data_IF_773240273172
#
_entry.id   IF_773240273172
#
_cell.length_a   1.000
_cell.length_b   1.000
_cell.length_c   1.000
_cell.angle_alpha   90.00
_cell.angle_beta   90.00
_cell.angle_gamma   90.00
#
_symmetry.space_group_name_H-M   'P 1'
#
loop_
_entity.id
_entity.type
_entity.pdbx_description
1 polymer ?
#
# COMPACT_ATOMS: atom_id res chain seq x y z
N UNK A 1 -25.82 7.13 -30.32
CA UNK A 1 -25.00 6.54 -29.60
C UNK A 1 -26.06 5.17 -29.52
N UNK A 2 -25.25 3.90 -30.17
CA UNK A 2 -26.41 2.63 -29.92
C UNK A 2 -26.11 2.28 -28.06
N UNK A 3 -27.18 1.69 -28.01
CA UNK A 3 -27.14 1.61 -26.59
C UNK A 3 -26.47 0.30 -26.38
N UNK A 4 -25.81 -0.68 -27.28
CA UNK A 4 -24.90 -1.75 -26.71
C UNK A 4 -23.57 -1.21 -26.80
N UNK A 5 -23.29 0.20 -27.30
CA UNK A 5 -22.10 0.92 -27.06
C UNK A 5 -21.88 1.63 -25.80
N UNK A 6 -23.00 2.10 -25.57
CA UNK A 6 -22.84 2.75 -24.08
C UNK A 6 -23.07 1.35 -22.69
N UNK A 7 -22.96 0.56 -23.18
CA UNK A 7 -23.17 -0.60 -22.30
C UNK A 7 -22.04 -0.83 -22.51
N UNK A 8 -21.20 -1.40 -23.35
CA UNK A 8 -19.95 -2.07 -23.53
C UNK A 8 -18.51 -0.50 -22.65
N UNK A 9 -19.13 1.06 -22.75
CA UNK A 9 -18.43 1.47 -22.19
C UNK A 9 -18.68 1.23 -20.74
N UNK A 10 -19.64 1.01 -20.43
CA UNK A 10 -19.75 1.14 -18.81
C UNK A 10 -19.30 -0.11 -17.94
N UNK A 11 -19.52 -0.80 -19.10
CA UNK A 11 -18.57 -2.11 -18.52
C UNK A 11 -16.99 -2.07 -18.46
N UNK A 12 -16.48 -1.49 -19.67
CA UNK A 12 -14.99 -0.85 -19.06
C UNK A 12 -15.11 0.19 -18.30
N UNK A 13 -15.55 0.88 -17.72
CA UNK A 13 -15.27 1.76 -16.42
C UNK A 13 -15.62 0.65 -15.36
N UNK A 14 -16.22 0.01 -15.32
CA UNK A 14 -16.77 -1.03 -14.33
C UNK A 14 -15.59 -2.11 -14.20
N UNK A 15 -14.92 -2.33 -15.01
CA UNK A 15 -13.82 -3.33 -14.80
C UNK A 15 -12.74 -2.50 -14.57
N UNK A 16 -12.48 -1.01 -14.70
CA UNK A 16 -11.50 -0.04 -14.39
C UNK A 16 -11.22 -0.50 -12.82
N UNK A 17 -12.46 0.12 -12.76
CA UNK A 17 -13.16 0.08 -10.86
C UNK A 17 -12.64 -1.08 -10.18
N UNK A 18 -12.92 -2.30 -10.69
CA UNK A 18 -12.44 -3.18 -9.96
C UNK A 18 -10.93 -3.88 -10.15
N UNK A 19 -10.70 -3.36 -11.35
CA UNK A 19 -8.97 -3.82 -11.29
C UNK A 19 -8.27 -2.52 -10.07
N UNK A 20 -8.89 -1.71 -10.05
CA UNK A 20 -7.96 -0.26 -8.76
C UNK A 20 -8.49 -0.67 -7.73
N UNK A 21 -9.75 -1.41 -7.62
CA UNK A 21 -10.66 -1.78 -6.17
C UNK A 21 -9.16 -3.15 -5.74
N UNK A 22 -9.00 -3.90 -6.31
CA UNK A 22 -8.33 -5.48 -6.35
C UNK A 22 -6.71 -4.61 -6.14
N UNK A 23 -6.35 -3.98 -6.43
CA UNK A 23 -5.09 -3.05 -6.57
C UNK A 23 -4.56 -2.87 -5.29
N UNK A 24 -5.69 -2.00 -4.93
CA UNK A 24 -6.02 -1.11 -3.20
C UNK A 24 -5.75 -2.54 -1.86
N UNK A 25 -6.67 -3.04 -2.18
CA UNK A 25 -6.70 -4.19 -1.28
C UNK A 25 -5.54 -5.00 -1.27
N UNK A 26 -4.94 -5.68 -2.76
CA UNK A 26 -3.20 -5.99 -2.36
C UNK A 26 -2.44 -5.10 -1.73
N UNK A 27 -2.54 -3.55 -1.93
CA UNK A 27 -1.56 -2.97 -1.02
C UNK A 27 -1.87 -3.01 0.47
N UNK A 28 -3.37 -2.68 0.62
CA UNK A 28 -3.36 -2.74 2.54
C UNK A 28 -3.10 -3.89 3.02
N UNK A 29 -3.43 -5.18 2.06
CA UNK A 29 -2.42 -6.92 2.54
C UNK A 29 -1.10 -6.78 2.61
N UNK A 30 -0.10 -6.50 1.77
CA UNK A 30 1.11 -6.07 1.73
C UNK A 30 1.55 -5.39 2.64
N UNK A 31 0.98 -3.75 3.13
CA UNK A 31 1.26 -3.17 4.30
C UNK A 31 1.15 -3.96 6.11
N UNK A 32 -0.05 -4.68 5.99
CA UNK A 32 -0.43 -5.49 6.99
C UNK A 32 0.87 -6.31 7.11
N UNK A 33 1.32 -7.15 5.98
CA UNK A 33 2.17 -8.32 6.34
C UNK A 33 3.86 -7.41 6.35
N UNK A 34 4.24 -6.42 6.28
CA UNK A 34 5.32 -5.97 6.47
C UNK A 34 5.20 -4.99 8.08
N UNK A 35 3.97 -4.99 8.67
CA UNK A 35 4.12 -3.99 9.64
C UNK A 35 4.02 -5.74 10.91
N UNK A 36 2.99 -6.93 10.30
CA UNK A 36 2.90 -8.13 11.06
C UNK A 36 4.74 -8.64 11.39
N UNK A 37 5.30 -8.75 10.03
CA UNK A 37 6.90 -9.43 9.92
C UNK A 37 7.71 -8.58 10.60
N UNK A 38 7.68 -6.91 10.46
CA UNK A 38 8.67 -5.96 11.27
C UNK A 38 7.93 -6.48 12.85
N UNK A 39 6.91 -6.05 13.43
CA UNK A 39 6.71 -6.22 14.90
C UNK A 39 7.39 -7.40 15.63
N UNK A 40 7.55 -8.52 14.72
CA UNK A 40 8.01 -9.98 15.62
C UNK A 40 9.11 -9.72 15.26
N UNK A 41 9.82 -9.60 14.55
CA UNK A 41 11.56 -9.40 14.19
C UNK A 41 11.76 -8.25 15.32
N UNK A 42 11.19 -7.20 15.82
CA UNK A 42 11.74 -6.55 16.74
C UNK A 42 11.52 -7.18 17.93
N UNK A 43 10.44 -7.77 18.30
CA UNK A 43 10.13 -8.49 19.77
C UNK A 43 11.23 -9.28 19.90
N UNK A 44 11.53 -10.45 18.42
CA UNK A 44 12.68 -10.92 18.75
C UNK A 44 13.95 -10.58 19.13
N UNK A 45 13.98 -8.87 18.81
CA UNK A 45 15.68 -8.78 18.67
C UNK A 45 16.23 -8.16 20.45
N UNK A 46 14.42 -7.58 20.80
CA UNK A 46 14.53 -7.05 21.63
C UNK A 46 14.89 -8.18 23.24
N UNK A 47 14.11 -9.60 22.70
CA UNK A 47 14.33 -10.72 23.68
C UNK A 47 15.79 -10.79 23.70
N UNK A 48 17.03 -10.76 23.00
CA UNK A 48 17.90 -11.07 22.25
C UNK A 48 19.00 -9.87 23.07
N UNK A 49 18.16 -9.02 23.00
CA UNK A 49 19.26 -7.94 24.31
C UNK A 49 19.77 -8.91 25.32
N UNK A 50 18.64 -9.37 25.40
CA UNK A 50 18.85 -10.66 26.97
C UNK A 50 19.58 -11.08 27.10
N UNK A 51 20.42 -11.68 25.94
CA UNK A 51 21.71 -12.93 26.24
C UNK A 51 22.78 -12.77 25.96
N UNK A 52 23.15 -11.10 25.88
CA UNK A 52 24.34 -10.13 25.69
C UNK A 52 25.26 -10.61 26.99
N UNK A 53 26.13 -10.94 27.44
CA UNK A 53 26.93 -10.93 28.42
C UNK A 53 28.05 -9.55 28.21
N UNK A 54 28.21 -9.41 27.14
CA UNK A 54 29.28 -8.41 27.10
C UNK A 54 28.19 -7.17 26.89
N UNK A 55 28.46 -5.74 27.70
CA UNK A 55 27.78 -5.01 27.98
C UNK A 55 28.18 -4.01 26.49
N UNK A 56 29.16 -3.75 26.00
CA UNK A 56 29.55 -2.75 25.05
C UNK A 56 28.66 -3.31 23.78
N UNK A 57 28.58 -4.84 23.52
CA UNK A 57 27.95 -5.06 22.56
C UNK A 57 26.36 -4.81 22.54
N UNK A 58 25.79 -5.02 23.92
CA UNK A 58 24.71 -5.29 24.20
C UNK A 58 24.45 -3.63 23.98
N UNK A 59 25.04 -2.78 24.10
CA UNK A 59 24.39 -1.24 24.20
C UNK A 59 24.71 -1.15 22.70
N UNK A 60 25.31 -1.49 21.30
CA UNK A 60 25.33 -1.21 20.44
C UNK A 60 24.70 -1.73 19.31
N UNK A 61 23.93 -2.95 20.03
CA UNK A 61 22.55 -3.58 19.36
C UNK A 61 21.48 -3.08 19.93
N UNK A 62 21.54 -2.54 21.14
CA UNK A 62 20.74 -1.51 21.76
C UNK A 62 20.13 -0.44 20.44
N UNK A 63 21.37 0.26 20.50
CA UNK A 63 21.54 1.00 19.52
C UNK A 63 20.97 1.40 17.89
N UNK A 64 21.57 0.02 17.65
CA UNK A 64 21.13 -0.52 16.64
C UNK A 64 19.18 -1.12 15.54
N UNK A 65 19.08 -1.45 17.22
CA UNK A 65 17.60 -1.68 17.30
C UNK A 65 16.88 -0.31 17.18
N UNK A 66 17.24 0.40 18.00
CA UNK A 66 16.15 1.73 18.09
C UNK A 66 16.30 2.77 17.05
N UNK A 67 17.45 2.86 16.22
CA UNK A 67 17.48 3.63 14.89
C UNK A 67 16.93 2.94 13.96
N UNK A 68 16.80 1.39 13.93
CA UNK A 68 15.80 0.43 12.76
C UNK A 68 14.64 0.77 13.13
N UNK A 69 14.04 0.93 14.15
CA UNK A 69 12.94 1.03 14.81
C UNK A 69 12.27 2.67 14.69
N UNK A 70 13.31 3.49 14.35
CA UNK A 70 13.21 4.95 13.44
C UNK A 70 12.61 4.57 12.38
N UNK A 71 13.72 3.99 11.75
CA UNK A 71 13.32 4.07 10.03
C UNK A 71 12.19 3.51 9.84
N UNK A 72 11.74 2.09 10.80
CA UNK A 72 10.58 1.76 10.07
C UNK A 72 9.24 2.76 10.51
N UNK A 73 9.76 3.21 11.50
CA UNK A 73 8.13 4.20 11.92
C UNK A 73 8.17 5.21 10.63
N UNK A 74 9.39 6.18 10.21
CA UNK A 74 9.18 6.44 8.82
C UNK A 74 8.81 5.98 7.56
N UNK A 75 9.14 5.05 7.41
CA UNK A 75 8.29 3.87 6.12
C UNK A 75 7.02 3.45 6.47
N UNK A 76 6.73 3.25 7.91
CA UNK A 76 5.31 2.67 8.00
C UNK A 76 4.32 4.25 7.72
N UNK A 77 5.07 5.26 8.51
CA UNK A 77 4.07 6.58 8.13
C UNK A 77 3.49 6.72 7.02
N UNK A 78 4.81 6.82 6.14
CA UNK A 78 4.56 6.89 4.32
C UNK A 78 3.70 6.20 3.60
N UNK A 79 3.34 5.05 4.24
CA UNK A 79 2.60 3.87 3.56
C UNK A 79 1.43 4.26 4.29
N UNK A 80 1.08 4.59 5.49
CA UNK A 80 -0.22 4.44 5.86
C UNK A 80 -0.78 5.88 5.22
N UNK A 81 0.11 6.92 5.12
CA UNK A 81 -0.25 8.21 4.57
C UNK A 81 -1.03 7.98 3.26
N UNK A 82 -0.52 7.00 2.36
CA UNK A 82 -0.67 7.10 0.90
C UNK A 82 -1.70 6.22 0.88
N UNK A 83 -1.97 4.96 1.84
CA UNK A 83 -3.44 4.30 1.65
C UNK A 83 -3.99 4.94 2.23
N UNK A 84 -3.73 5.79 2.97
CA UNK A 84 -5.60 7.00 3.53
C UNK A 84 -6.13 7.48 2.55
N UNK A 85 -5.05 7.81 0.98
CA UNK A 85 -5.26 8.83 0.35
C UNK A 85 -6.69 8.21 -0.79
N UNK A 86 -6.18 6.42 -0.93
CA UNK A 86 -6.80 5.16 -1.67
C UNK A 86 -8.15 5.58 -1.14
N UNK A 87 -8.82 5.84 -0.55
CA UNK A 87 -10.35 5.35 0.03
C UNK A 87 -10.77 6.30 -0.30
N UNK A 88 -10.71 7.84 -0.49
CA UNK A 88 -11.91 8.64 -1.47
C UNK A 88 -11.72 8.55 -2.71
N UNK A 89 -10.61 8.40 -3.00
CA UNK A 89 -10.07 8.01 -5.16
C UNK A 89 -11.37 6.86 -5.46
N UNK A 90 -11.19 5.84 -4.49
CA UNK A 90 -12.14 4.59 -4.83
C UNK A 90 -13.40 5.20 -4.68
N UNK A 91 -13.78 5.66 -3.28
CA UNK A 91 -15.61 5.90 -3.18
C UNK A 91 -15.83 6.63 -4.37
N UNK A 92 -15.22 8.04 -5.08
CA UNK A 92 -15.51 8.58 -5.76
C UNK A 92 -15.47 8.11 -7.34
N UNK A 93 -14.74 7.09 -7.62
CA UNK A 93 -14.88 5.92 -8.15
C UNK A 93 -16.36 5.10 -8.73
N UNK A 94 -16.45 4.68 -7.44
CA UNK A 94 -17.35 3.76 -7.16
C UNK A 94 -18.96 4.81 -7.35
N UNK A 95 -19.26 5.89 -6.90
CA UNK A 95 -20.28 6.63 -7.11
C UNK A 95 -20.40 6.88 -8.10
N UNK A 96 -19.47 7.16 -9.22
CA UNK A 96 -19.38 7.34 -10.69
C UNK A 96 -19.92 6.10 -11.31
N UNK A 97 -19.34 4.80 -11.20
CA UNK A 97 -19.39 3.61 -11.79
C UNK A 97 -21.00 3.44 -11.64
N UNK A 98 -22.00 3.81 -10.29
CA UNK A 98 -23.18 3.66 -9.75
C UNK A 98 -23.92 4.36 -10.13
N UNK A 99 -23.54 5.79 -10.81
CA UNK A 99 -24.39 7.03 -11.15
C UNK A 99 -25.25 6.25 -12.72
N UNK A 100 -23.93 5.93 -13.08
CA UNK A 100 -23.69 5.60 -14.76
C UNK A 100 -24.54 4.30 -15.01
N UNK A 101 -24.45 3.23 -14.14
CA UNK A 101 -25.42 2.72 -14.12
C UNK A 101 -26.74 2.20 -14.12
N UNK A 102 -27.69 3.99 -13.55
CA UNK A 102 -28.81 3.89 -13.33
C UNK A 102 -28.90 5.26 -14.18
N UNK A 103 -28.17 5.33 -15.27
CA UNK A 103 -28.24 7.29 -16.06
C UNK A 103 -27.69 6.31 -17.38
N UNK A 104 -28.04 5.26 -17.88
CA UNK A 104 -27.37 4.86 -19.02
C UNK A 104 -27.34 5.43 -20.40
N UNK A 105 -27.06 6.67 -20.63
CA UNK A 105 -27.07 7.70 -21.72
C UNK A 105 -25.84 8.29 -22.61
N UNK A 106 -25.68 8.57 -23.78
CA UNK A 106 -24.42 9.32 -23.94
C UNK A 106 -24.15 10.59 -23.35
N UNK A 107 -25.06 11.33 -23.05
CA UNK A 107 -24.74 12.37 -22.23
C UNK A 107 -24.05 12.18 -20.80
N UNK A 108 -24.50 11.15 -19.78
CA UNK A 108 -24.14 10.95 -18.60
C UNK A 108 -22.84 10.54 -18.78
N UNK A 109 -22.38 9.00 -20.00
CA UNK A 109 -21.78 8.59 -19.98
C UNK A 109 -20.07 10.16 -20.27
N UNK A 110 -20.00 10.83 -21.59
CA UNK A 110 -20.02 11.76 -22.17
C UNK A 110 -19.36 12.76 -20.69
N UNK A 111 -19.92 13.53 -19.65
CA UNK A 111 -19.80 13.81 -19.12
C UNK A 111 -19.13 13.31 -17.49
N UNK A 112 -19.18 12.04 -17.34
CA UNK A 112 -18.25 11.30 -16.35
C UNK A 112 -16.93 11.18 -16.87
N UNK A 113 -17.03 10.62 -18.33
CA UNK A 113 -15.39 10.54 -19.17
C UNK A 113 -14.34 11.01 -18.82
N UNK A 114 -14.73 12.42 -18.51
CA UNK A 114 -13.04 12.85 -18.51
C UNK A 114 -12.85 12.77 -16.64
N UNK A 115 -13.70 13.15 -15.75
CA UNK A 115 -13.65 13.16 -14.78
C UNK A 115 -13.04 11.18 -14.25
N UNK A 116 -13.35 10.67 -14.72
CA UNK A 116 -13.00 9.12 -14.76
C UNK A 116 -11.50 8.41 -14.93
N UNK A 117 -11.30 9.71 -16.41
CA UNK A 117 -9.80 9.92 -16.80
C UNK A 117 -8.89 10.27 -15.70
N UNK A 118 -9.02 11.17 -14.91
CA UNK A 118 -8.78 11.86 -13.64
C UNK A 118 -8.52 11.10 -12.93
N UNK A 119 -9.64 10.65 -12.48
CA UNK A 119 -9.66 9.86 -10.63
C UNK A 119 -8.86 8.33 -11.24
N UNK A 120 -8.83 7.94 -12.25
CA UNK A 120 -7.88 6.39 -13.27
C UNK A 120 -6.59 6.62 -13.17
N UNK A 121 -5.90 8.11 -13.68
CA UNK A 121 -4.90 8.74 -13.12
C UNK A 121 -4.12 8.79 -11.96
N UNK A 122 -5.01 9.53 -11.18
CA UNK A 122 -4.88 9.51 -9.64
C UNK A 122 -4.55 8.49 -9.11
N UNK A 123 -5.64 7.24 -9.14
CA UNK A 123 -5.24 6.11 -8.42
C UNK A 123 -4.26 5.38 -9.10
N UNK A 124 -3.80 5.30 -10.13
CA UNK A 124 -2.31 4.95 -10.64
C UNK A 124 -1.13 5.71 -9.94
N UNK A 125 -1.33 6.93 -9.85
CA UNK A 125 -0.14 7.62 -9.45
C UNK A 125 0.12 7.05 -7.61
N UNK A 126 -0.96 6.71 -7.08
CA UNK A 126 -0.73 6.83 -5.42
C UNK A 126 -0.60 5.04 -5.71
N UNK A 127 -1.35 4.44 -6.10
CA UNK A 127 -0.60 3.00 -6.07
C UNK A 127 0.91 2.65 -6.65
N UNK A 128 1.22 3.16 -7.66
CA UNK A 128 2.52 3.20 -7.77
C UNK A 128 3.02 3.95 -6.49
N UNK A 129 2.94 5.06 -5.64
CA UNK A 129 3.70 5.42 -5.08
C UNK A 129 4.06 4.84 -3.70
N UNK A 130 2.98 3.69 -4.00
CA UNK A 130 3.28 2.82 -2.28
C UNK A 130 3.40 1.83 -2.89
N UNK A 131 3.98 1.59 -4.00
CA UNK A 131 4.57 -0.02 -4.70
C UNK A 131 5.92 0.20 -4.30
N UNK A 132 6.58 1.62 -4.59
CA UNK A 132 7.48 1.87 -4.61
C UNK A 132 8.18 1.87 -2.62
N UNK A 133 7.48 2.99 -2.08
CA UNK A 133 7.45 2.42 -0.33
C UNK A 133 7.29 1.65 -0.31
N UNK A 134 6.45 0.07 -0.23
CA UNK A 134 6.44 -1.00 0.27
C UNK A 134 7.62 -1.51 -0.60
N UNK A 135 8.09 -1.87 -1.53
CA UNK A 135 9.56 -2.01 -1.70
C UNK A 135 10.39 -1.82 -0.86
N UNK A 136 10.40 -0.44 -1.04
CA UNK A 136 11.59 0.16 0.16
C UNK A 136 11.42 -0.64 1.50
N UNK A 137 10.51 -0.60 2.22
CA UNK A 137 10.24 -1.43 3.14
C UNK A 137 10.26 -2.78 3.46
N UNK A 138 10.08 -3.27 2.38
CA UNK A 138 10.21 -5.29 1.70
C UNK A 138 11.71 -5.03 2.28
N UNK A 139 12.74 -4.39 0.92
CA UNK A 139 14.01 -4.16 1.35
C UNK A 139 14.91 -4.11 3.20
N UNK A 140 14.10 -3.04 3.65
CA UNK A 140 14.54 -2.81 4.84
C UNK A 140 14.23 -4.31 5.84
N UNK A 141 13.13 -4.72 5.81
CA UNK A 141 12.78 -5.97 6.40
C UNK A 141 14.08 -6.84 6.15
N UNK A 142 13.83 -7.56 4.77
CA UNK A 142 14.48 -8.05 4.14
C UNK A 142 16.23 -7.76 5.12
N UNK A 143 16.87 -6.67 4.98
CA UNK A 143 17.81 -6.47 5.56
C UNK A 143 17.81 -6.86 7.09
N UNK A 144 17.02 -6.86 7.81
CA UNK A 144 17.08 -7.12 9.39
C UNK A 144 16.66 -8.24 9.30
N UNK A 145 16.07 -9.64 8.43
CA UNK A 145 16.11 -10.50 8.75
C UNK A 145 17.09 -11.74 8.53
N UNK A 146 18.16 -10.51 7.50
CA UNK A 146 19.53 -10.92 6.90
C UNK A 146 20.85 -10.93 8.26
N UNK A 147 21.04 -9.94 9.02
CA UNK A 147 21.35 -9.48 9.70
C UNK A 147 21.14 -10.91 10.58
N UNK A 148 19.67 -11.00 11.20
CA UNK A 148 19.51 -12.26 12.09
C UNK A 148 20.33 -13.32 11.52
N UNK A 149 20.05 -14.00 10.31
CA UNK A 149 20.38 -14.78 9.95
C UNK A 149 22.14 -15.47 10.00
N UNK A 150 22.86 -14.15 9.95
CA UNK A 150 24.20 -14.34 9.84
C UNK A 150 24.40 -15.42 11.64
N UNK A 151 25.20 -16.22 10.63
CA UNK A 151 25.61 -17.66 11.92
C UNK A 151 26.55 -16.45 13.26
N UNK A 152 26.46 -16.69 14.50
CA UNK A 152 26.75 -16.44 15.62
C UNK A 152 28.25 -16.06 15.53
N UNK A 153 28.67 -14.70 15.02
CA UNK A 153 29.60 -13.96 15.09
C UNK A 153 29.82 -13.12 17.04
#
# INVERSE_FOLDING_TARGET
>A
MDESSLEHKYKLLQRQYDFCKIKADTVTQRIKAIEDVSAALFVEWESELNEYSNRSLKARSRQQLKLSQQHYARLIKAMQRAEARISPVLMAFKDQVLYLKHNLNAQAIAAIEHEFIEISLDMSQLIQAMEMTIAEASQFVASLSEQKALPGY
#
